data_IF_401961980265
#
_entry.id   IF_401961980265
#
_cell.length_a   1.000
_cell.length_b   1.000
_cell.length_c   1.000
_cell.angle_alpha   90.00
_cell.angle_beta   90.00
_cell.angle_gamma   90.00
#
_symmetry.space_group_name_H-M   'P 1'
#
loop_
_entity.id
_entity.type
_entity.pdbx_description
1 polymer ?
#
# COMPACT_ATOMS: atom_id res chain seq x y z
N UNK A 1 -1.96 16.10 15.61
CA UNK A 1 -3.79 15.67 15.17
C UNK A 1 -3.86 17.52 14.01
N UNK A 2 -3.59 17.70 12.83
CA UNK A 2 -4.04 18.84 12.38
C UNK A 2 -4.87 19.29 12.24
N UNK A 3 -5.49 20.29 12.54
CA UNK A 3 -7.19 20.70 12.69
C UNK A 3 -7.69 21.00 11.33
N UNK A 4 -8.62 20.93 11.05
CA UNK A 4 -9.51 21.72 9.48
C UNK A 4 -9.11 22.58 8.95
N UNK A 5 -8.47 22.78 7.98
CA UNK A 5 -8.30 24.00 7.64
C UNK A 5 -6.88 24.55 7.68
N UNK A 6 -5.85 23.78 8.28
CA UNK A 6 -4.70 24.68 7.70
C UNK A 6 -3.89 23.97 6.72
N UNK A 7 -3.06 24.71 6.00
CA UNK A 7 -1.98 24.35 4.89
C UNK A 7 -1.34 23.15 5.31
N UNK A 8 -1.37 22.50 3.79
CA UNK A 8 -0.35 21.39 4.38
C UNK A 8 1.28 21.74 4.36
N UNK A 9 1.84 21.42 5.39
CA UNK A 9 3.14 21.60 5.38
C UNK A 9 3.70 21.64 3.82
N UNK A 10 5.01 22.29 3.74
CA UNK A 10 5.39 22.54 1.94
C UNK A 10 6.31 21.09 1.59
N UNK A 11 6.77 20.60 2.68
CA UNK A 11 7.20 19.21 2.36
C UNK A 11 6.18 18.32 1.92
N UNK A 12 4.70 18.66 1.87
CA UNK A 12 3.38 17.73 1.61
C UNK A 12 3.43 18.36 -0.23
N UNK A 13 3.95 19.77 -0.53
CA UNK A 13 3.55 20.13 -1.60
C UNK A 13 4.81 20.12 -2.51
N UNK A 14 5.89 19.80 -2.24
CA UNK A 14 7.25 19.00 -3.11
C UNK A 14 7.57 18.08 -3.01
N UNK A 15 7.70 17.59 -4.33
CA UNK A 15 8.91 16.77 -3.93
C UNK A 15 9.62 15.92 -2.92
N UNK A 16 9.36 15.29 -2.55
CA UNK A 16 10.51 14.79 -1.19
C UNK A 16 10.41 12.98 -1.25
N UNK A 17 11.39 12.62 -2.34
CA UNK A 17 11.45 10.99 -2.39
C UNK A 17 12.04 10.17 -1.26
N UNK A 18 13.17 10.97 -0.22
CA UNK A 18 13.45 10.16 0.73
C UNK A 18 12.29 10.23 1.95
N UNK A 19 11.81 11.25 2.23
CA UNK A 19 10.52 11.60 3.06
C UNK A 19 9.53 10.42 2.74
N UNK A 20 9.32 10.09 1.61
CA UNK A 20 8.42 9.17 1.66
C UNK A 20 8.66 7.66 1.66
N UNK A 21 9.74 7.53 1.34
CA UNK A 21 10.55 6.28 1.41
C UNK A 21 11.03 6.14 2.89
N UNK A 22 10.75 7.35 3.80
CA UNK A 22 11.05 6.75 5.71
C UNK A 22 9.66 7.01 6.11
N UNK A 23 8.47 7.08 5.43
CA UNK A 23 7.23 6.93 5.38
C UNK A 23 6.54 5.11 5.17
N UNK A 24 7.51 5.13 4.12
CA UNK A 24 7.67 3.57 3.63
C UNK A 24 7.58 2.30 4.61
N UNK A 25 8.28 2.06 5.54
CA UNK A 25 8.58 1.44 7.03
C UNK A 25 6.80 1.14 7.64
N UNK A 26 6.18 2.14 7.49
CA UNK A 26 4.86 1.54 7.91
C UNK A 26 3.70 0.48 7.22
N UNK A 27 3.88 1.08 5.68
CA UNK A 27 3.39 0.15 4.89
C UNK A 27 3.83 -1.10 5.08
N UNK A 28 5.34 -1.33 4.84
CA UNK A 28 6.14 -2.22 4.88
C UNK A 28 5.88 -3.34 5.99
N UNK A 29 5.83 -2.43 6.84
CA UNK A 29 4.53 -3.52 8.16
C UNK A 29 3.71 -4.11 8.24
N UNK A 30 2.78 -3.24 7.31
CA UNK A 30 1.55 -4.28 7.09
C UNK A 30 1.21 -4.76 6.08
N UNK A 31 2.00 -4.33 5.42
CA UNK A 31 2.53 -5.64 4.50
C UNK A 31 3.27 -7.18 4.93
N UNK A 32 4.16 -6.96 5.43
CA UNK A 32 4.56 -8.23 6.26
C UNK A 32 3.93 -8.82 7.91
N UNK A 33 2.70 -7.89 8.35
CA UNK A 33 1.82 -8.52 8.64
C UNK A 33 0.68 -9.39 8.03
N UNK A 34 0.31 -8.69 7.05
CA UNK A 34 -0.65 -9.79 6.34
C UNK A 34 -0.42 -10.97 5.37
N UNK A 35 1.08 -10.74 5.00
CA UNK A 35 2.02 -12.13 5.04
C UNK A 35 1.98 -13.11 5.87
N UNK A 36 2.24 -12.48 7.03
CA UNK A 36 1.99 -13.95 8.05
C UNK A 36 1.09 -14.86 7.99
N UNK A 37 -0.10 -14.30 7.20
CA UNK A 37 -1.77 -15.17 7.39
C UNK A 37 -1.75 -15.85 5.79
N UNK A 38 -0.58 -15.77 5.29
CA UNK A 38 -0.88 -16.70 3.92
C UNK A 38 -1.57 -16.25 3.14
N UNK A 39 -1.43 -14.73 2.76
CA UNK A 39 -2.85 -14.16 2.11
C UNK A 39 -1.63 -13.28 0.91
N UNK A 40 -1.95 -13.51 -0.32
CA UNK A 40 -1.36 -12.48 -1.05
C UNK A 40 -1.84 -10.93 -0.81
N UNK A 41 -0.83 -10.10 -1.25
CA UNK A 41 -1.00 -8.39 -0.64
C UNK A 41 -0.66 -7.36 -1.79
N UNK A 42 -2.05 -7.35 -1.87
CA UNK A 42 -1.92 -6.04 -3.45
C UNK A 42 -1.92 -4.75 -2.67
N UNK A 43 -1.07 -3.50 -2.91
CA UNK A 43 -0.51 -2.11 -2.61
C UNK A 43 -1.46 -1.24 -3.41
N UNK A 44 -2.50 -0.38 -2.98
CA UNK A 44 -2.99 0.61 -4.03
C UNK A 44 -2.69 1.78 -3.45
N UNK A 45 -1.58 2.80 -4.17
CA UNK A 45 -1.17 3.97 -4.11
C UNK A 45 -1.79 4.76 -4.93
N UNK A 46 -2.44 5.76 -3.61
CA UNK A 46 -3.82 6.82 -4.35
C UNK A 46 -2.88 8.15 -4.67
N UNK A 47 -2.90 8.37 -5.92
CA UNK A 47 -2.19 9.78 -6.79
C UNK A 47 -2.85 11.15 -6.31
N UNK A 48 -2.05 11.89 -5.66
CA UNK A 48 -2.50 12.64 -5.65
C UNK A 48 -1.79 13.80 -6.74
N UNK A 49 -2.51 14.87 -6.86
CA UNK A 49 -2.34 16.11 -8.01
C UNK A 49 -0.70 16.56 -7.34
N UNK A 50 -0.17 16.54 -6.43
CA UNK A 50 1.52 16.92 -6.07
C UNK A 50 2.14 16.04 -6.25
N UNK A 51 2.10 14.85 -6.13
CA UNK A 51 3.06 13.65 -5.95
C UNK A 51 3.28 13.28 -7.53
N UNK A 52 4.79 13.08 -7.26
CA UNK A 52 5.86 13.35 -8.15
C UNK A 52 5.79 11.65 -8.86
N UNK A 53 6.00 11.59 -9.96
CA UNK A 53 5.93 9.88 -10.54
C UNK A 53 7.38 9.07 -9.64
N UNK A 54 8.54 9.98 -9.30
CA UNK A 54 9.29 9.42 -8.43
C UNK A 54 9.41 8.88 -7.27
N UNK A 55 8.44 10.03 -6.52
CA UNK A 55 7.72 9.51 -5.50
C UNK A 55 6.92 8.38 -5.54
N UNK A 56 5.88 8.01 -6.30
CA UNK A 56 5.18 7.11 -6.31
C UNK A 56 5.88 5.52 -7.04
N UNK A 57 6.97 6.00 -7.81
CA UNK A 57 8.17 4.86 -7.68
C UNK A 57 8.51 4.22 -6.87
N UNK A 58 9.03 5.38 -5.67
CA UNK A 58 9.59 4.77 -5.06
C UNK A 58 8.85 3.89 -3.79
N UNK A 59 7.53 4.77 -3.16
CA UNK A 59 6.76 3.68 -2.82
C UNK A 59 6.40 1.95 -3.29
N UNK A 60 6.04 2.38 -4.71
CA UNK A 60 6.12 1.04 -5.43
C UNK A 60 7.31 -0.02 -5.47
N UNK A 61 8.32 0.23 -5.25
CA UNK A 61 9.28 -0.60 -4.95
C UNK A 61 9.23 -0.45 -3.20
N UNK A 62 9.29 0.01 -2.74
CA UNK A 62 9.17 -0.35 -1.33
C UNK A 62 8.17 -1.73 -0.93
N UNK A 63 6.78 -0.95 -0.98
CA UNK A 63 6.01 -2.25 -1.39
C UNK A 63 6.50 -3.47 -1.71
N UNK A 64 6.67 -4.22 -3.24
CA UNK A 64 7.22 -4.69 -3.67
C UNK A 64 8.21 -5.81 -2.77
N UNK A 65 9.17 -4.94 -2.43
CA UNK A 65 10.73 -5.39 -1.08
C UNK A 65 9.77 -5.96 0.08
N UNK A 66 8.95 -5.20 0.13
CA UNK A 66 8.31 -6.18 1.74
C UNK A 66 7.48 -6.89 1.16
N UNK A 67 7.21 -7.22 0.02
CA UNK A 67 6.22 -9.03 -0.13
C UNK A 67 5.20 -8.77 -0.48
N UNK A 68 5.10 -7.61 -1.14
CA UNK A 68 3.55 -7.52 -1.56
C UNK A 68 3.44 -8.00 -3.65
N UNK A 69 2.23 -8.86 -3.41
CA UNK A 69 2.23 -9.70 -5.07
C UNK A 69 2.01 -8.45 -5.92
N UNK A 70 1.38 -7.28 -5.59
CA UNK A 70 1.34 -5.80 -6.46
C UNK A 70 1.43 -4.87 -5.94
N UNK A 71 1.95 -3.74 -6.59
CA UNK A 71 1.67 -2.40 -5.91
C UNK A 71 1.18 -1.47 -7.50
N UNK A 72 -0.06 -0.75 -7.33
CA UNK A 72 -0.62 -0.21 -8.06
C UNK A 72 -0.85 1.15 -8.13
N UNK A 73 -0.38 1.89 -8.76
CA UNK A 73 -0.65 3.81 -8.72
C UNK A 73 -2.27 3.65 -9.31
N UNK A 74 -3.44 4.40 -8.74
CA UNK A 74 -4.63 4.28 -8.88
C UNK A 74 -5.20 6.06 -8.62
N UNK A 75 -5.87 6.68 -9.98
CA UNK A 75 -6.00 8.01 -9.95
C UNK A 75 -7.82 7.82 -10.27
N UNK A 76 -8.09 6.89 -8.97
CA UNK A 76 -9.77 6.82 -8.77
C UNK A 76 -10.41 8.13 -8.78
N UNK A 77 -10.08 8.77 -7.60
CA UNK A 77 -10.23 10.36 -7.34
C UNK A 77 -10.93 11.45 -8.55
N UNK A 78 -9.56 11.47 -9.52
CA UNK A 78 -9.61 12.44 -10.79
C UNK A 78 -10.67 11.66 -12.02
N UNK A 79 -10.41 10.21 -11.81
CA UNK A 79 -11.01 9.56 -12.93
C UNK A 79 -12.18 8.53 -12.63
N UNK A 80 -12.51 8.64 -11.68
CA UNK A 80 -13.30 7.26 -11.34
C UNK A 80 -13.25 6.32 -11.27
N UNK A 81 -14.14 5.28 -11.62
CA UNK A 81 -14.09 3.46 -11.99
C UNK A 81 -12.78 3.33 -12.62
N UNK A 82 -12.57 3.56 -14.02
CA UNK A 82 -11.94 3.79 -14.84
C UNK A 82 -10.34 3.97 -14.15
N UNK A 83 -9.77 4.76 -13.26
CA UNK A 83 -8.69 5.40 -12.49
C UNK A 83 -8.26 4.06 -11.77
N UNK A 84 -8.87 2.65 -11.06
CA UNK A 84 -8.69 2.24 -10.41
C UNK A 84 -8.91 0.28 -11.15
N UNK A 85 -9.02 0.32 -12.71
CA UNK A 85 -8.64 -0.82 -13.49
C UNK A 85 -7.51 -1.84 -13.41
N UNK A 86 -6.64 -1.22 -13.33
CA UNK A 86 -5.21 -1.81 -13.09
C UNK A 86 -5.13 -2.54 -11.17
N UNK A 87 -5.70 -1.83 -10.72
CA UNK A 87 -5.78 -2.18 -9.30
C UNK A 87 -6.99 -3.52 -9.03
N UNK A 88 -8.01 -3.25 -9.97
CA UNK A 88 -9.08 -4.05 -10.30
C UNK A 88 -8.20 -5.52 -10.89
N UNK A 89 -7.60 -5.33 -11.58
CA UNK A 89 -6.86 -6.48 -12.39
C UNK A 89 -6.08 -7.47 -11.34
N UNK A 90 -4.92 -6.72 -10.70
CA UNK A 90 -4.09 -7.02 -9.60
C UNK A 90 -4.38 -7.66 -8.84
N UNK A 91 -5.96 -7.49 -8.45
CA UNK A 91 -6.91 -8.35 -7.25
C UNK A 91 -7.26 -9.60 -7.68
N UNK A 92 -7.90 -9.37 -9.15
CA UNK A 92 -8.16 -10.70 -9.76
C UNK A 92 -6.98 -11.48 -9.63
N UNK A 93 -5.73 -11.46 -10.52
CA UNK A 93 -4.25 -12.05 -10.26
C UNK A 93 -4.19 -12.40 -8.91
N UNK A 94 -4.13 -12.04 -7.91
CA UNK A 94 -4.06 -12.25 -6.94
C UNK A 94 -5.06 -13.20 -6.13
N UNK A 95 -6.23 -12.88 -6.16
CA UNK A 95 -7.10 -13.73 -5.98
C UNK A 95 -7.17 -15.45 -6.66
N UNK A 96 -6.58 -15.56 -7.95
CA UNK A 96 -6.11 -16.56 -8.49
C UNK A 96 -4.85 -17.40 -8.46
N UNK A 97 -3.94 -16.44 -7.52
CA UNK A 97 -3.09 -17.38 -7.12
C UNK A 97 -3.37 -18.50 -6.23
N UNK A 98 -2.33 -19.33 -6.55
CA UNK A 98 -2.36 -20.93 -5.82
C UNK A 98 -1.95 -21.04 -4.24
N UNK A 99 -0.71 -19.56 -4.57
CA UNK A 99 -0.36 -19.75 -2.98
C UNK A 99 -0.93 -18.80 -1.93
N UNK A 100 -2.17 -19.18 -1.42
CA UNK A 100 -3.39 -18.75 -0.31
C UNK A 100 -3.87 -20.09 0.28
N UNK A 101 -2.56 -19.44 1.04
CA UNK A 101 -2.88 -20.79 2.49
C UNK A 101 -3.33 -20.03 3.99
N UNK A 102 -4.47 -19.28 3.90
CA UNK A 102 -4.89 -18.58 4.99
C UNK A 102 -5.00 -19.44 6.27
N UNK A 103 -3.71 -18.32 7.50
CA UNK A 103 -3.68 -18.59 8.86
C UNK A 103 -3.96 -18.09 10.33
N UNK A 104 -4.40 -18.22 10.59
CA UNK A 104 -4.50 -17.14 12.16
C UNK A 104 -3.14 -17.21 12.76
N UNK A 105 -2.69 -16.07 13.62
CA UNK A 105 -1.23 -15.78 13.30
C UNK A 105 -1.03 -16.59 15.09
N UNK A 106 -2.37 -17.81 16.18
CA UNK A 106 -2.19 -17.99 17.22
C UNK A 106 -3.23 -18.90 17.23
N UNK A 107 -3.15 -19.90 17.52
CA UNK A 107 -4.01 -20.70 18.02
C UNK A 107 -5.00 -20.61 19.09
N UNK A 108 -6.43 -21.16 19.24
CA UNK A 108 -7.39 -20.54 20.18
C UNK A 108 -6.87 -20.95 21.23
N UNK A 109 -6.42 -22.07 21.82
CA UNK A 109 -5.84 -22.71 22.67
C UNK A 109 -4.80 -22.56 23.56
N UNK A 110 -3.69 -21.32 22.77
CA UNK A 110 -2.97 -20.76 23.36
C UNK A 110 -3.20 -20.42 24.89
N UNK A 111 -2.38 -20.33 25.84
CA UNK A 111 -2.95 -19.46 27.04
C UNK A 111 -2.53 -17.96 26.40
N UNK A 112 -3.54 -17.12 27.41
CA UNK A 112 -3.12 -15.66 27.23
C UNK A 112 -1.92 -15.10 27.40
N UNK A 113 -1.35 -15.51 28.30
CA UNK A 113 -0.29 -15.28 29.19
C UNK A 113 1.45 -15.90 29.11
#
# INVERSE_FOLDING_TARGET
MYPAGTPLHHDYTTENVELVTKGCANMERHVQNLRKYGVPVVVAINQFASDSAAEMEAVKQAALAAGASAAVVCNHHGLGGAGATGLAEAVVEACSSPDRAFRFLYEVDLPIK
#
